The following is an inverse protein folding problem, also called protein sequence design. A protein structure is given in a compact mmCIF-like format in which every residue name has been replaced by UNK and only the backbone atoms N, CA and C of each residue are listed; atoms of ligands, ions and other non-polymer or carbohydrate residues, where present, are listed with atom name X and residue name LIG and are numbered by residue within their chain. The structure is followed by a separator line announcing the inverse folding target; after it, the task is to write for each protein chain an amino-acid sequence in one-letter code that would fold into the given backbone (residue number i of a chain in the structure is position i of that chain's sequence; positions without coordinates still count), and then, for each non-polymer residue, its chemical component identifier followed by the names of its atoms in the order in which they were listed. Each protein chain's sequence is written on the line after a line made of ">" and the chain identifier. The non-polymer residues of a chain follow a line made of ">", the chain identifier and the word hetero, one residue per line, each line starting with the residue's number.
data_IF_402426201643
#
_entry.id   IF_402426201643
#
_cell.length_a   1.000
_cell.length_b   1.000
_cell.length_c   1.000
_cell.angle_alpha   90.00
_cell.angle_beta   90.00
_cell.angle_gamma   90.00
#
_symmetry.space_group_name_H-M   'P 1'
#
loop_
_entity.id
_entity.type
_entity.pdbx_description
1 polymer ?
#
# COMPACT_ATOMS: atom_id res chain seq x y z
N UNK A 1 -8.14 14.07 -1.27
CA UNK A 1 -7.86 13.39 -0.20
C UNK A 1 -8.85 11.77 0.57
N UNK A 2 -8.01 11.54 1.26
CA UNK A 2 -8.50 9.83 1.63
C UNK A 2 -8.45 10.03 2.90
N UNK A 3 -9.31 9.57 3.92
CA UNK A 3 -9.09 10.05 5.50
C UNK A 3 -8.40 8.55 5.73
N UNK A 4 -7.42 8.56 6.52
CA UNK A 4 -7.42 7.20 7.17
C UNK A 4 -6.41 7.85 8.61
N UNK A 5 -6.81 7.06 9.77
CA UNK A 5 -7.17 7.31 11.25
C UNK A 5 -4.92 6.02 11.14
N UNK A 6 -4.54 6.59 12.62
CA UNK A 6 -3.41 5.87 12.85
C UNK A 6 -3.60 4.50 13.42
N UNK A 7 -3.03 3.58 12.75
CA UNK A 7 -2.72 1.81 12.77
C UNK A 7 -4.07 1.41 12.35
N UNK A 8 -5.29 2.12 11.53
CA UNK A 8 -5.95 1.20 10.44
C UNK A 8 -5.64 1.88 9.03
N UNK A 9 -6.00 0.28 8.02
CA UNK A 9 -6.07 0.84 6.49
C UNK A 9 -7.48 0.86 6.18
N UNK A 10 -7.83 2.19 6.24
CA UNK A 10 -9.84 2.65 5.78
C UNK A 10 -10.01 2.08 4.28
N UNK A 11 -11.34 1.60 4.36
CA UNK A 11 -11.97 0.85 3.05
C UNK A 11 -11.51 2.15 1.81
N UNK A 12 -11.82 3.39 2.33
CA UNK A 12 -10.98 4.59 1.29
C UNK A 12 -10.46 4.32 1.01
N UNK A 13 -8.78 4.40 2.08
CA UNK A 13 -7.34 4.07 1.46
C UNK A 13 -6.91 2.98 0.69
N UNK A 14 -7.78 1.32 0.73
CA UNK A 14 -7.41 0.69 0.24
C UNK A 14 -8.04 0.67 -1.67
N UNK A 15 -9.63 1.66 -1.65
CA UNK A 15 -10.01 1.33 -2.63
C UNK A 15 -9.31 2.69 -3.59
N UNK A 16 -8.90 3.99 -3.14
CA UNK A 16 -8.19 5.05 -3.77
C UNK A 16 -6.73 4.34 -4.51
N UNK A 17 -6.01 3.05 -3.73
CA UNK A 17 -4.65 2.48 -3.86
C UNK A 17 -5.52 1.64 -5.28
N UNK A 18 -6.78 1.13 -4.87
CA UNK A 18 -6.81 -0.14 -6.30
C UNK A 18 -7.08 0.63 -7.35
N UNK A 19 -8.06 1.84 -7.26
CA UNK A 19 -8.44 2.88 -8.29
C UNK A 19 -7.08 3.79 -9.54
N UNK A 20 -5.92 3.41 -8.26
CA UNK A 20 -4.72 4.43 -8.67
C UNK A 20 -3.94 3.80 -10.09
N UNK A 21 -4.36 1.99 -9.46
CA UNK A 21 -3.76 1.19 -10.44
C UNK A 21 -4.50 1.47 -11.48
N UNK A 22 -5.92 1.11 -11.71
CA UNK A 22 -7.04 1.21 -13.27
C UNK A 22 -6.48 2.75 -13.57
N UNK A 23 -5.52 3.59 -13.27
CA UNK A 23 -6.39 4.87 -13.85
C UNK A 23 -5.62 5.09 -15.31
N UNK A 24 -4.02 3.90 -15.38
CA UNK A 24 -3.72 4.39 -16.96
C UNK A 24 -2.58 5.35 -16.59
N UNK A 25 -2.68 6.59 -15.54
CA UNK A 25 -2.08 7.68 -15.49
C UNK A 25 -1.12 7.85 -13.60
N UNK A 26 -0.66 8.78 -14.16
CA UNK A 26 0.15 9.57 -12.36
C UNK A 26 -0.97 10.01 -11.68
N UNK A 27 -1.41 8.98 -10.20
CA UNK A 27 -2.09 9.45 -9.48
C UNK A 27 -1.10 10.04 -7.89
N UNK A 28 -1.76 11.10 -7.24
CA UNK A 28 -1.23 11.47 -6.02
C UNK A 28 -2.40 10.98 -5.11
N UNK A 29 -2.17 10.57 -4.46
CA UNK A 29 -3.24 10.32 -3.42
C UNK A 29 -2.90 11.40 -1.96
N UNK A 30 -3.47 11.96 -1.25
CA UNK A 30 -3.46 12.69 -0.18
C UNK A 30 -3.96 12.62 0.62
N UNK A 31 -3.73 12.21 1.89
CA UNK A 31 -3.96 11.82 3.18
C UNK A 31 -4.10 12.50 4.20
N UNK A 32 -5.54 12.23 4.83
CA UNK A 32 -5.66 13.04 5.98
C UNK A 32 -5.68 11.99 7.36
N UNK A 33 -4.28 12.44 7.76
CA UNK A 33 -3.98 11.38 9.02
C UNK A 33 -2.32 10.25 8.78
N UNK A 34 -2.62 8.91 8.63
CA UNK A 34 -1.52 7.86 8.99
C UNK A 34 -1.46 7.36 7.36
N UNK A 35 -0.13 7.22 6.99
CA UNK A 35 0.15 6.85 5.52
C UNK A 35 1.03 5.63 5.18
N UNK A 36 1.63 5.60 6.38
CA UNK A 36 2.57 4.29 6.54
C UNK A 36 2.16 2.95 6.43
N UNK A 37 0.97 2.87 6.46
CA UNK A 37 0.53 1.27 6.13
C UNK A 37 -0.45 1.54 4.60
N UNK A 38 -0.19 2.62 4.23
CA UNK A 38 -0.72 1.87 2.91
C UNK A 38 0.57 1.31 1.85
N UNK A 39 1.87 1.18 2.21
CA UNK A 39 2.76 0.16 1.45
C UNK A 39 2.03 -0.86 1.42
N UNK A 40 1.11 -1.50 2.35
CA UNK A 40 0.37 -3.02 2.70
C UNK A 40 -0.30 -3.23 1.33
N UNK A 41 -1.61 -2.36 1.30
CA UNK A 41 -2.15 -2.21 -0.19
C UNK A 41 -1.70 -2.35 -1.44
N UNK A 42 -0.40 -1.37 -1.17
CA UNK A 42 0.28 -0.72 -2.83
C UNK A 42 0.68 -1.72 -2.99
N UNK A 43 1.50 -2.79 -2.62
CA UNK A 43 2.22 -3.98 -2.70
C UNK A 43 0.99 -5.35 -2.78
N UNK A 44 0.20 -5.59 -1.65
CA UNK A 44 -0.84 -6.42 -2.09
C UNK A 44 -1.58 -6.00 -3.57
N UNK A 45 -2.26 -5.12 -4.34
CA UNK A 45 -2.60 -4.39 -5.49
C UNK A 45 -2.38 -4.40 -6.43
N UNK A 46 -0.68 -4.28 -6.39
CA UNK A 46 -0.06 -3.93 -7.25
C UNK A 46 0.26 -5.25 -8.28
N UNK A 47 -0.22 -4.41 -9.41
CA UNK A 47 0.11 -5.41 -11.07
C UNK A 47 1.30 -5.89 -11.54
N UNK A 48 0.99 -6.99 -12.22
CA UNK A 48 2.51 -7.62 -12.43
C UNK A 48 3.56 -6.85 -12.95
N UNK A 49 4.93 -7.06 -12.66
CA UNK A 49 5.75 -5.97 -12.78
C UNK A 49 6.29 -4.47 -12.48
N UNK A 50 5.03 -3.83 -11.36
CA UNK A 50 4.90 -2.88 -10.62
C UNK A 50 6.35 -3.51 -9.57
N UNK A 51 6.98 -1.88 -9.27
CA UNK A 51 7.92 -1.79 -8.28
C UNK A 51 7.40 -0.31 -7.19
N UNK A 52 7.26 -1.36 -5.95
CA UNK A 52 6.81 -0.16 -5.21
C UNK A 52 7.81 0.39 -4.08
N UNK A 53 8.13 1.76 -3.73
CA UNK A 53 8.44 2.23 -3.08
C UNK A 53 7.97 3.09 -1.92
N UNK A 54 9.17 2.57 -0.37
CA UNK A 54 8.63 3.44 0.47
C UNK A 54 8.99 3.55 1.38
N UNK A 55 9.16 4.84 2.31
CA UNK A 55 9.93 5.15 3.76
C UNK A 55 9.71 4.03 4.53
N UNK A 56 10.77 3.96 5.18
CA UNK A 56 11.23 2.79 6.70
C UNK A 56 11.86 3.59 7.56
N UNK A 57 11.29 4.59 8.51
CA UNK A 57 12.10 4.73 9.48
C UNK A 57 13.19 4.14 9.96
N UNK A 58 14.71 5.02 9.99
CA UNK A 58 15.64 4.31 10.48
C UNK A 58 16.52 3.79 9.14
N UNK A 59 15.87 3.12 8.58
CA UNK A 59 16.23 2.75 7.04
C UNK A 59 16.43 2.89 5.97
N UNK A 60 15.43 4.08 5.69
CA UNK A 60 15.37 4.82 4.55
C UNK A 60 14.63 4.38 3.78
N UNK A 61 14.80 4.11 2.30
CA UNK A 61 13.87 3.64 1.17
C UNK A 61 13.61 2.32 1.45
N UNK A 62 12.56 1.84 1.39
CA UNK A 62 12.45 0.36 0.77
C UNK A 62 12.15 0.16 -0.42
N UNK A 63 13.11 -0.76 -1.92
CA UNK A 63 12.34 -1.18 -2.85
C UNK A 63 11.78 -2.64 -3.03
N UNK A 64 10.79 -2.56 -3.32
CA UNK A 64 10.31 -4.00 -3.36
C UNK A 64 9.81 -4.44 -4.92
N UNK A 65 10.31 -5.13 -5.49
CA UNK A 65 9.57 -5.71 -6.48
C UNK A 65 8.60 -6.48 -6.75
N UNK A 66 7.60 -6.17 -7.06
CA UNK A 66 6.55 -6.88 -6.74
C UNK A 66 6.42 -8.17 -7.50
N UNK A 67 5.75 -9.51 -6.81
CA UNK A 67 5.86 -10.98 -7.50
C UNK A 67 5.19 -11.54 -6.58
N UNK A 68 4.61 -13.16 -6.65
CA UNK A 68 3.85 -13.63 -5.70
C UNK A 68 4.41 -13.70 -4.56
N UNK A 69 5.81 -13.84 -4.27
CA UNK A 69 6.79 -14.19 -2.84
C UNK A 69 5.63 -12.76 -2.02
N UNK A 70 6.22 -11.57 -2.38
CA UNK A 70 6.07 -10.14 -1.47
C UNK A 70 4.15 -10.18 -1.93
N UNK A 71 3.46 -10.44 -2.73
CA UNK A 71 1.75 -10.39 -2.09
C UNK A 71 1.76 -11.28 -1.06
N UNK A 72 2.16 -12.67 -0.88
CA UNK A 72 1.88 -13.56 -0.41
C UNK A 72 2.25 -13.49 1.22
N UNK A 73 3.28 -12.70 1.44
CA UNK A 73 4.06 -12.34 2.69
C UNK A 73 3.28 -10.76 3.05
N UNK A 74 2.66 -9.87 2.29
CA UNK A 74 1.92 -8.97 2.47
C UNK A 74 0.67 -9.40 3.06
N UNK A 75 0.13 -10.49 2.39
CA UNK A 75 -1.48 -11.32 2.47
C UNK A 75 -1.50 -11.51 4.11
N UNK A 76 -0.07 -12.48 4.20
CA UNK A 76 -0.41 -13.11 5.26
C UNK A 76 -0.12 -12.10 6.64
N UNK A 77 0.24 -10.73 6.32
CA UNK A 77 0.61 -9.87 7.62
C UNK A 77 -0.55 -9.73 7.88
N UNK A 78 -1.80 -8.87 7.09
CA UNK A 78 -2.60 -8.64 6.50
C UNK A 78 -3.65 -9.19 7.22
N UNK A 79 -3.74 -10.76 7.26
CA UNK A 79 -4.83 -11.33 7.84
C UNK A 79 -4.72 -11.71 9.26
N UNK A 80 -3.38 -11.32 9.98
CA UNK A 80 -3.02 -11.46 11.24
C UNK A 80 -2.75 -10.18 11.95
N UNK A 81 -3.40 -8.72 11.27
CA UNK A 81 -3.94 -7.52 11.60
C UNK A 81 -5.62 -7.55 12.03
N UNK A 82 -6.55 -8.25 11.50
CA UNK A 82 -7.77 -8.75 11.36
C UNK A 82 -8.07 -9.67 12.45
N UNK A 83 -7.02 -10.15 12.84
CA UNK A 83 -7.15 -11.28 14.71
C UNK A 83 -7.12 -10.41 15.96
#
# INVERSE_FOLDING_TARGET
>A
NVSNPPGEITDEMWNAIKHSYESGGRVRIEVDGEEDLAALPAICLAPDGTSVLYGLPSEGIVFVKVGDYERNKVLSFLKKMEE
#
